data_IF_173693875974
#
_entry.id   IF_173693875974
#
_cell.length_a   1.000
_cell.length_b   1.000
_cell.length_c   1.000
_cell.angle_alpha   90.00
_cell.angle_beta   90.00
_cell.angle_gamma   90.00
#
_symmetry.space_group_name_H-M   'P 1'
#
loop_
_entity.id
_entity.type
_entity.pdbx_description
1 polymer ?
#
# COMPACT_ATOMS: atom_id res chain seq x y z
N UNK A 1 16.54 -5.13 -10.04
CA UNK A 1 16.34 -4.29 -10.09
C UNK A 1 15.17 -3.45 -9.65
N UNK A 2 15.89 -2.57 -9.18
CA UNK A 2 14.73 -1.71 -8.30
C UNK A 2 14.03 -0.87 -9.23
N UNK A 3 12.32 -1.46 -8.92
CA UNK A 3 10.87 -0.52 -9.77
C UNK A 3 11.36 0.65 -9.05
N UNK A 4 11.72 2.03 -10.10
CA UNK A 4 11.59 3.11 -9.66
C UNK A 4 10.19 3.21 -10.00
N UNK A 5 9.25 2.50 -8.70
CA UNK A 5 7.81 3.34 -8.11
C UNK A 5 7.89 4.35 -7.30
N UNK A 6 8.56 5.71 -7.98
CA UNK A 6 8.29 6.43 -6.85
C UNK A 6 7.53 7.07 -6.65
N UNK A 7 6.23 7.27 -5.88
CA UNK A 7 5.04 7.70 -5.47
C UNK A 7 4.90 8.92 -5.49
N UNK A 8 4.66 9.60 -6.69
CA UNK A 8 4.21 10.61 -6.77
C UNK A 8 3.20 11.47 -6.22
N UNK A 9 3.25 11.74 -5.12
CA UNK A 9 2.14 12.57 -4.22
C UNK A 9 2.11 13.74 -4.79
N UNK A 10 0.78 14.29 -5.37
CA UNK A 10 0.94 15.88 -5.61
C UNK A 10 1.39 16.70 -4.44
N UNK A 11 2.18 17.61 -5.00
CA UNK A 11 2.66 18.74 -4.16
C UNK A 11 1.60 19.77 -3.62
N UNK A 12 0.67 19.75 -4.35
CA UNK A 12 -0.70 20.22 -4.01
C UNK A 12 -1.24 19.61 -2.74
N UNK A 13 -1.36 18.47 -2.76
CA UNK A 13 -1.78 17.39 -1.22
C UNK A 13 -1.29 17.71 0.07
N UNK A 14 -0.10 17.96 -0.14
CA UNK A 14 0.85 17.92 0.95
C UNK A 14 1.50 18.81 1.64
N UNK A 15 1.48 19.91 2.49
CA UNK A 15 2.22 20.89 3.09
C UNK A 15 3.95 20.82 2.48
N UNK A 16 4.25 22.12 2.24
CA UNK A 16 5.88 21.62 1.52
C UNK A 16 7.21 21.09 2.74
N UNK A 17 6.82 21.55 4.15
CA UNK A 17 7.58 20.72 5.21
C UNK A 17 7.11 18.99 4.93
N UNK A 18 6.09 18.74 4.59
CA UNK A 18 5.93 17.32 5.00
C UNK A 18 6.64 16.68 3.61
N UNK A 19 5.57 17.27 2.28
CA UNK A 19 6.64 17.20 1.06
C UNK A 19 8.19 16.80 0.97
N UNK A 20 8.92 18.25 1.75
CA UNK A 20 10.33 17.84 2.17
C UNK A 20 11.01 16.72 3.04
N UNK A 21 9.89 16.59 3.74
CA UNK A 21 10.26 14.95 4.71
C UNK A 21 10.03 14.26 4.33
N UNK A 22 9.36 14.20 3.47
CA UNK A 22 8.81 12.88 2.99
C UNK A 22 9.95 12.44 1.45
N UNK A 23 9.96 13.49 0.82
CA UNK A 23 11.21 13.76 -0.38
C UNK A 23 12.91 13.17 0.71
N UNK A 24 13.31 13.57 1.62
CA UNK A 24 14.27 13.26 2.71
C UNK A 24 14.22 11.79 2.88
N UNK A 25 13.41 11.40 3.35
CA UNK A 25 13.17 9.70 3.82
C UNK A 25 13.36 9.15 2.28
N UNK A 26 12.89 9.46 1.39
CA UNK A 26 13.04 8.45 0.27
C UNK A 26 14.53 8.53 -0.57
N UNK A 27 15.05 9.71 -0.33
CA UNK A 27 16.07 9.65 -0.93
C UNK A 27 17.34 8.49 0.25
N UNK A 28 17.07 8.61 1.31
CA UNK A 28 17.29 7.90 2.13
C UNK A 28 17.56 6.42 2.06
N UNK A 29 15.82 6.03 1.91
CA UNK A 29 15.83 4.86 1.27
C UNK A 29 16.47 4.32 -0.42
N UNK A 30 16.44 4.82 -1.16
CA UNK A 30 16.94 4.64 -2.70
C UNK A 30 18.72 4.83 -2.44
N UNK A 31 19.48 4.80 -1.44
CA UNK A 31 20.63 4.38 -0.92
C UNK A 31 20.45 3.10 -0.88
N UNK A 32 20.79 2.15 -1.18
CA UNK A 32 21.49 0.38 -1.43
C UNK A 32 22.00 -0.05 0.09
N UNK A 33 22.76 1.07 0.58
CA UNK A 33 24.14 0.59 1.74
C UNK A 33 23.03 1.44 3.25
N UNK A 34 22.05 1.86 3.12
CA UNK A 34 21.31 2.18 4.33
C UNK A 34 20.94 1.21 5.12
N UNK A 35 21.68 1.17 6.68
CA UNK A 35 21.09 0.35 7.39
C UNK A 35 19.46 0.05 7.36
N UNK A 36 19.66 -1.18 8.10
CA UNK A 36 18.10 -2.21 7.83
C UNK A 36 17.22 -0.85 9.37
N UNK A 37 18.00 -0.40 10.22
CA UNK A 37 17.35 -0.18 11.27
C UNK A 37 16.92 1.73 10.98
N UNK A 38 17.90 2.17 9.85
CA UNK A 38 17.13 3.16 9.09
C UNK A 38 16.52 3.28 8.62
N UNK A 39 16.05 1.91 7.85
CA UNK A 39 15.20 1.66 6.93
C UNK A 39 13.86 1.98 7.27
N UNK A 40 13.46 1.18 8.73
CA UNK A 40 12.89 0.94 8.94
C UNK A 40 12.10 2.44 9.99
N UNK A 41 13.28 3.01 10.13
CA UNK A 41 12.79 4.50 10.95
C UNK A 41 12.44 5.27 9.70
N UNK A 42 13.14 5.23 8.76
CA UNK A 42 12.76 6.11 7.98
C UNK A 42 11.03 6.32 6.65
N UNK A 43 10.53 4.41 6.61
CA UNK A 43 9.45 3.76 6.08
C UNK A 43 8.37 4.36 7.30
N UNK A 44 8.79 4.16 9.00
CA UNK A 44 7.09 4.00 9.42
C UNK A 44 7.32 6.19 9.84
N UNK A 45 8.24 6.91 9.47
CA UNK A 45 8.04 8.12 9.26
C UNK A 45 7.33 8.51 8.53
N UNK A 46 7.74 8.12 6.71
CA UNK A 46 6.42 8.25 5.50
C UNK A 46 5.18 7.60 6.06
N UNK A 47 4.77 6.09 6.39
CA UNK A 47 3.96 6.41 7.26
C UNK A 47 3.01 7.21 8.26
N UNK A 48 3.63 7.72 9.24
CA UNK A 48 2.89 8.40 10.17
C UNK A 48 2.70 10.23 9.45
N UNK A 49 3.85 10.16 8.51
CA UNK A 49 3.54 11.58 7.70
C UNK A 49 2.32 11.47 6.82
N UNK A 50 2.12 10.68 6.30
CA UNK A 50 1.07 10.51 5.22
C UNK A 50 -0.67 9.81 6.21
N UNK A 51 -0.03 9.13 7.11
CA UNK A 51 -1.10 8.99 8.07
C UNK A 51 -1.46 10.67 8.51
N UNK A 52 -0.86 11.64 8.85
CA UNK A 52 -0.94 12.71 9.36
C UNK A 52 -1.34 13.73 8.24
N UNK A 53 -1.59 13.12 7.17
CA UNK A 53 -2.75 14.71 6.12
C UNK A 53 -4.00 14.52 6.17
N UNK A 54 -3.82 16.09 6.56
CA UNK A 54 -6.07 16.01 6.54
C UNK A 54 -6.46 15.27 5.49
N UNK A 55 -6.18 15.46 4.14
CA UNK A 55 -6.86 14.80 2.53
C UNK A 55 -6.70 13.30 3.47
N UNK A 56 -6.15 12.23 3.98
CA UNK A 56 -6.13 11.14 3.94
C UNK A 56 -7.09 11.07 5.20
N UNK A 57 -7.08 12.19 6.48
CA UNK A 57 -8.38 11.90 7.12
C UNK A 57 -9.68 11.82 7.07
N UNK A 58 -9.97 12.97 5.91
CA UNK A 58 -11.15 13.39 5.14
C UNK A 58 -11.54 12.01 4.31
N UNK A 59 -10.56 11.34 3.34
CA UNK A 59 -10.66 10.51 2.55
C UNK A 59 -11.14 9.38 3.66
N UNK A 60 -10.50 8.72 4.36
CA UNK A 60 -10.85 8.19 5.91
C UNK A 60 -11.91 8.13 6.03
N UNK A 61 -12.10 9.28 6.00
CA UNK A 61 -13.87 9.46 7.17
C UNK A 61 -15.21 8.78 5.91
N UNK A 62 -14.67 9.89 4.91
CA UNK A 62 -15.54 9.32 3.26
C UNK A 62 -16.00 8.04 3.31
N UNK A 63 -14.78 6.98 3.17
CA UNK A 63 -14.88 6.20 2.80
C UNK A 63 -15.64 5.09 3.96
N UNK A 64 -15.66 5.40 5.60
CA UNK A 64 -16.20 5.08 6.27
C UNK A 64 -17.77 4.91 6.39
N UNK A 65 -18.12 6.19 6.06
CA UNK A 65 -18.93 6.81 6.00
C UNK A 65 -20.17 6.19 4.73
N UNK A 66 -19.39 6.20 3.77
CA UNK A 66 -19.42 5.45 1.91
C UNK A 66 -18.39 4.67 1.42
N UNK A 67 -18.45 3.30 1.60
CA UNK A 67 -17.28 2.70 0.89
C UNK A 67 -17.36 2.74 -0.06
N UNK A 68 -18.57 2.99 -0.90
CA UNK A 68 -18.82 3.05 -2.36
C UNK A 68 -18.72 4.11 -3.00
N UNK A 69 -17.84 5.18 -2.20
CA UNK A 69 -17.54 6.85 -2.76
C UNK A 69 -17.00 6.67 -3.75
N UNK A 70 -17.39 7.80 -4.80
CA UNK A 70 -16.45 8.23 -6.19
C UNK A 70 -15.18 8.75 -5.20
N UNK A 71 -13.97 8.26 -5.53
CA UNK A 71 -12.54 9.16 -5.42
C UNK A 71 -12.19 9.32 -6.23
N UNK A 72 -11.51 10.49 -5.89
CA UNK A 72 -10.86 11.44 -7.34
C UNK A 72 -8.89 10.21 -7.75
N UNK A 73 -8.67 10.75 -8.53
CA UNK A 73 -7.39 10.18 -9.07
C UNK A 73 -6.12 10.40 -8.30
N UNK A 74 -6.38 11.80 -7.76
CA UNK A 74 -5.04 12.08 -7.10
C UNK A 74 -5.74 11.56 -5.55
N UNK A 75 -6.88 11.20 -4.92
CA UNK A 75 -6.97 10.52 -3.89
C UNK A 75 -6.76 8.97 -3.74
N UNK A 76 -7.24 8.43 -4.69
CA UNK A 76 -6.80 7.55 -5.80
C UNK A 76 -5.07 6.85 -5.78
N UNK A 77 -4.50 7.99 -5.76
CA UNK A 77 -2.83 7.65 -5.78
C UNK A 77 -2.26 7.99 -4.14
N UNK A 78 -2.87 8.77 -3.86
CA UNK A 78 -2.49 8.61 -2.08
C UNK A 78 -2.90 7.22 -1.18
N UNK A 79 -4.19 6.74 -1.85
CA UNK A 79 -4.45 5.99 -1.02
C UNK A 79 -3.28 4.61 -1.37
N UNK A 80 -2.87 4.58 -2.64
CA UNK A 80 -2.13 3.68 -3.21
C UNK A 80 -0.46 3.78 -2.26
N UNK A 81 0.12 4.61 -2.73
CA UNK A 81 1.28 5.50 -2.08
C UNK A 81 1.22 5.08 -0.85
N UNK A 82 -0.06 4.89 0.36
CA UNK A 82 0.18 4.87 1.67
C UNK A 82 0.05 3.01 1.64
N UNK A 83 -0.42 2.69 1.02
CA UNK A 83 -0.53 1.09 0.91
C UNK A 83 0.63 0.59 0.61
N UNK A 84 1.14 1.03 0.04
CA UNK A 84 2.96 0.61 -0.63
C UNK A 84 3.66 1.02 0.80
N UNK A 85 4.06 2.18 1.51
CA UNK A 85 4.85 2.91 2.42
C UNK A 85 3.86 1.29 3.35
N UNK A 86 3.22 0.89 4.39
CA UNK A 86 2.79 0.12 4.54
C UNK A 86 3.26 -1.27 4.42
N UNK A 87 3.35 -1.59 3.19
CA UNK A 87 4.01 -2.80 2.92
C UNK A 87 5.74 -2.51 2.87
N UNK A 88 6.01 -1.72 2.52
CA UNK A 88 7.65 -1.62 2.40
C UNK A 88 8.26 -1.66 3.91
N UNK A 89 7.57 -0.69 4.51
CA UNK A 89 7.44 -1.22 5.90
C UNK A 89 6.91 -2.39 6.94
N UNK A 90 6.34 -2.77 6.63
CA UNK A 90 5.88 -4.56 6.80
C UNK A 90 7.50 -5.28 6.19
N UNK A 91 7.64 -5.42 5.52
CA UNK A 91 8.97 -6.17 4.69
C UNK A 91 10.47 -5.36 5.44
N UNK A 92 10.56 -4.71 5.93
CA UNK A 92 11.70 -3.78 6.72
C UNK A 92 11.52 -4.74 8.13
N UNK A 93 10.35 -4.49 8.62
CA UNK A 93 9.93 -5.06 9.93
C UNK A 93 10.39 -6.52 9.95
N UNK A 94 9.87 -7.89 8.70
CA UNK A 94 10.58 -8.78 8.36
C UNK A 94 11.80 -8.97 8.31
N UNK A 95 12.40 -8.16 7.86
CA UNK A 95 13.48 -8.26 7.67
C UNK A 95 14.76 -8.17 8.99
N UNK A 96 14.21 -7.35 10.02
CA UNK A 96 14.49 -6.96 11.32
C UNK A 96 13.93 -8.20 12.59
N UNK A 97 13.55 -9.47 11.95
CA UNK A 97 12.71 -10.17 12.49
C UNK A 97 12.02 -9.50 13.80
N UNK A 98 11.06 -8.84 13.58
CA UNK A 98 10.20 -8.30 13.90
C UNK A 98 8.77 -8.58 13.34
N UNK A 99 8.30 -9.52 13.41
CA UNK A 99 7.06 -10.52 12.83
C UNK A 99 5.88 -9.71 13.23
N UNK A 100 5.42 -9.46 14.84
CA UNK A 100 4.42 -8.70 15.02
C UNK A 100 3.90 -7.20 13.92
N UNK A 101 5.45 -6.46 14.53
CA UNK A 101 4.73 -5.56 13.68
C UNK A 101 4.99 -5.53 11.89
N UNK A 102 5.29 -6.71 11.82
CA UNK A 102 5.30 -7.03 10.16
C UNK A 102 4.23 -7.80 9.58
N UNK A 103 3.75 -8.50 10.43
CA UNK A 103 1.85 -8.87 10.02
C UNK A 103 0.97 -7.80 10.32
N UNK A 104 0.85 -6.69 11.44
CA UNK A 104 0.30 -5.75 11.53
C UNK A 104 0.34 -4.59 10.07
N UNK A 105 1.44 -4.15 9.90
CA UNK A 105 1.37 -3.35 8.69
C UNK A 105 1.19 -3.81 7.48
N UNK A 106 1.42 -5.52 7.08
CA UNK A 106 0.89 -6.29 5.84
C UNK A 106 -0.88 -6.19 6.00
N UNK A 107 -1.43 -6.22 7.46
CA UNK A 107 -2.91 -6.08 7.52
C UNK A 107 -3.61 -4.60 7.02
N UNK A 108 -2.75 -4.13 7.44
CA UNK A 108 -3.11 -2.25 6.93
C UNK A 108 -2.64 -2.28 5.69
N UNK A 109 -1.87 -2.44 4.98
CA UNK A 109 -1.44 -2.54 3.36
C UNK A 109 -2.58 -3.14 3.02
N UNK A 110 -3.03 -4.47 3.05
CA UNK A 110 -3.89 -5.10 1.93
C UNK A 110 -5.25 -4.61 2.32
N UNK A 111 -5.59 -4.29 3.68
CA UNK A 111 -6.99 -3.27 3.20
C UNK A 111 -7.41 -2.22 2.95
N UNK A 112 -6.10 -1.21 2.77
CA UNK A 112 -5.95 0.12 1.86
C UNK A 112 -5.98 -0.54 0.66
N UNK A 113 -5.04 -1.39 -0.17
CA UNK A 113 -5.65 -2.14 -1.54
C UNK A 113 -7.07 -2.28 -2.27
N UNK A 114 -7.44 -3.05 -0.86
CA UNK A 114 -8.88 -4.00 -1.56
C UNK A 114 -9.39 -2.45 -1.35
N UNK A 115 -9.79 -1.84 -0.59
CA UNK A 115 -10.44 0.00 -0.18
C UNK A 115 -10.09 0.37 -1.65
N UNK A 116 -9.15 0.49 -2.08
CA UNK A 116 -8.71 1.18 -3.29
C UNK A 116 -9.47 0.63 -4.99
N UNK A 117 -9.17 -0.85 -4.73
CA UNK A 117 -9.67 -1.38 -5.63
C UNK A 117 -11.15 -1.39 -5.44
N UNK A 118 -11.82 -1.25 -4.74
CA UNK A 118 -13.45 -1.43 -4.44
C UNK A 118 -13.97 -0.56 -5.45
N UNK A 119 -12.83 0.81 -4.69
CA UNK A 119 -13.45 2.29 -5.19
C UNK A 119 -13.05 2.11 -7.07
N UNK A 120 -12.16 1.89 -7.28
CA UNK A 120 -12.07 1.94 -8.47
C UNK A 120 -13.54 1.41 -9.29
N UNK A 121 -13.53 -0.03 -9.06
CA UNK A 121 -14.40 -0.99 -9.91
C UNK A 121 -15.95 -0.16 -9.76
N UNK A 122 -16.18 0.26 -8.61
CA UNK A 122 -17.43 1.10 -8.74
C UNK A 122 -17.81 2.73 -9.24
N UNK A 123 -16.35 2.75 -10.01
CA UNK A 123 -16.27 3.81 -10.89
C UNK A 123 -16.46 3.87 -12.18
N UNK A 124 -16.36 2.32 -12.64
CA UNK A 124 -16.38 2.04 -13.61
C UNK A 124 -17.81 2.52 -14.59
N UNK A 125 -18.73 3.20 -14.23
CA UNK A 125 -20.18 3.25 -14.99
C UNK A 125 -19.76 5.08 -15.85
N UNK A 126 -18.67 5.13 -15.58
CA UNK A 126 -18.29 6.14 -17.03
C UNK A 126 -16.73 6.63 -17.52
N UNK A 127 -16.87 6.02 -18.37
CA UNK A 127 -15.47 6.18 -19.26
C UNK A 127 -14.06 5.90 -18.30
N UNK A 128 -13.74 4.62 -18.38
CA UNK A 128 -12.49 4.44 -17.78
C UNK A 128 -11.04 4.57 -18.56
N UNK A 129 -10.51 6.08 -17.80
CA UNK A 129 -9.37 6.56 -17.92
C UNK A 129 -8.28 5.54 -17.81
N UNK A 130 -7.32 5.51 -19.30
CA UNK A 130 -6.61 4.40 -18.78
C UNK A 130 -5.03 4.45 -17.70
N UNK A 131 -5.61 5.73 -16.77
CA UNK A 131 -4.51 6.14 -15.54
C UNK A 131 -5.09 5.21 -14.38
N UNK A 132 -6.46 5.00 -14.03
CA UNK A 132 -7.56 4.18 -13.36
C UNK A 132 -6.78 2.74 -13.59
N UNK A 133 -6.89 2.23 -14.70
CA UNK A 133 -6.35 1.10 -15.13
C UNK A 133 -5.13 0.25 -14.46
N UNK A 134 -4.38 1.33 -15.19
CA UNK A 134 -2.85 1.01 -14.80
C UNK A 134 -2.49 0.94 -12.99
N UNK A 135 -3.55 1.98 -12.62
CA UNK A 135 -3.40 2.06 -11.14
C UNK A 135 -3.91 0.68 -10.87
N UNK A 136 -5.13 0.13 -11.20
CA UNK A 136 -6.33 -0.93 -10.74
C UNK A 136 -4.93 -2.35 -10.66
N UNK A 137 -4.26 -2.29 -12.01
CA UNK A 137 -2.97 -3.41 -12.22
C UNK A 137 -2.20 -3.24 -10.88
N UNK A 138 -2.05 -1.81 -11.26
CA UNK A 138 -0.57 -1.60 -9.50
C UNK A 138 -0.73 -2.42 -8.48
N UNK A 139 -2.36 -1.73 -8.16
CA UNK A 139 -2.81 -1.98 -6.97
C UNK A 139 -2.84 -3.84 -6.57
N UNK A 140 -3.49 -4.39 -8.01
CA UNK A 140 -4.14 -5.79 -7.72
C UNK A 140 -2.47 -6.12 -7.47
N UNK A 141 -1.28 -5.70 -7.97
CA UNK A 141 -0.33 -7.12 -8.46
C UNK A 141 0.34 -6.60 -6.78
N UNK A 142 0.18 -4.95 -6.41
CA UNK A 142 0.89 -5.12 -4.77
C UNK A 142 0.39 -5.76 -3.87
N UNK A 143 -1.54 -5.88 -4.02
CA UNK A 143 -1.87 -6.86 -3.17
C UNK A 143 -2.00 -8.27 -3.18
N UNK A 144 -1.61 -8.95 -4.49
CA UNK A 144 -1.01 -10.39 -4.27
C UNK A 144 0.49 -10.16 -3.55
N UNK A 145 1.07 -9.52 -3.93
CA UNK A 145 2.60 -9.69 -3.64
C UNK A 145 2.94 -9.59 -1.80
N UNK A 146 2.01 -8.77 -1.16
CA UNK A 146 1.44 -8.44 -0.06
C UNK A 146 0.38 -9.62 0.71
N UNK A 147 -0.20 -10.22 0.19
CA UNK A 147 -0.82 -11.47 0.86
C UNK A 147 -0.17 -12.34 0.72
N UNK A 148 1.04 -12.66 -0.40
CA UNK A 148 2.32 -13.58 -0.40
C UNK A 148 3.31 -14.10 0.97
N UNK A 149 3.61 -12.30 1.16
CA UNK A 149 4.56 -12.36 1.57
C UNK A 149 4.13 -12.24 3.49
N UNK A 150 2.46 -12.13 3.50
CA UNK A 150 2.07 -12.02 4.94
C UNK A 150 1.45 -13.66 5.52
N UNK A 151 1.29 -14.05 4.09
CA UNK A 151 0.81 -15.60 4.41
C UNK A 151 2.39 -17.05 5.14
N UNK A 152 3.47 -16.26 4.67
CA UNK A 152 4.33 -16.80 4.62
C UNK A 152 4.77 -16.29 5.63
N UNK A 153 4.69 -15.19 6.30
CA UNK A 153 4.90 -14.31 8.49
C UNK A 153 3.59 -15.04 8.76
N UNK A 154 2.57 -15.48 8.74
CA UNK A 154 1.89 -16.53 9.36
C UNK A 154 2.12 -17.49 9.59
N UNK A 155 2.25 -18.15 8.31
CA UNK A 155 3.31 -20.29 8.69
C UNK A 155 4.56 -19.76 9.25
N UNK A 156 5.33 -19.05 9.56
CA UNK A 156 6.66 -18.78 9.78
C UNK A 156 6.46 -18.41 11.48
N UNK A 157 5.41 -17.91 11.90
CA UNK A 157 4.38 -17.69 13.66
C UNK A 157 3.75 -18.85 13.58
N UNK A 158 3.98 -20.21 13.06
CA UNK A 158 2.56 -21.44 12.83
C UNK A 158 1.28 -21.42 13.39
N UNK A 159 0.82 -20.26 12.32
CA UNK A 159 -0.90 -20.22 12.43
C UNK A 159 -1.39 -20.38 11.07
N UNK A 160 -1.02 -21.60 10.72
CA UNK A 160 -0.89 -22.23 9.52
C UNK A 160 -2.77 -22.01 8.98
N UNK A 161 -3.64 -22.19 10.10
CA UNK A 161 -5.27 -22.38 9.40
C UNK A 161 -5.21 -20.50 8.55
N UNK A 162 -4.46 -19.43 9.30
CA UNK A 162 -4.99 -17.55 8.98
C UNK A 162 -3.71 -17.72 7.84
N UNK A 163 -2.69 -18.55 7.54
CA UNK A 163 -1.72 -18.52 6.29
C UNK A 163 -2.28 -19.35 5.24
N UNK A 164 -3.23 -20.16 5.03
CA UNK A 164 -4.37 -20.91 4.40
C UNK A 164 -4.86 -20.23 3.68
N UNK A 165 -5.66 -19.07 4.71
CA UNK A 165 -6.95 -18.49 4.07
C UNK A 165 -6.26 -16.87 3.58
N UNK A 166 -5.01 -16.76 3.54
CA UNK A 166 -4.06 -15.54 2.90
C UNK A 166 -3.93 -16.09 2.11
N UNK A 167 -3.49 -17.12 1.58
CA UNK A 167 -2.45 -17.54 0.32
C UNK A 167 -3.58 -17.68 -0.82
N UNK A 168 -4.74 -18.52 0.13
CA UNK A 168 -6.47 -18.61 -1.15
C UNK A 168 -6.82 -17.59 -1.25
N UNK A 169 -6.08 -16.65 -1.17
CA UNK A 169 -7.09 -15.34 -1.32
C UNK A 169 -6.23 -14.49 -2.32
N UNK A 170 -4.61 -14.64 -2.08
CA UNK A 170 -4.04 -14.56 -3.33
C UNK A 170 -4.16 -15.03 -4.08
N UNK A 171 -4.28 -16.44 -4.59
CA UNK A 171 -4.20 -17.62 -5.62
C UNK A 171 -5.50 -16.71 -5.93
N UNK A 172 -6.66 -16.44 -5.66
CA UNK A 172 -8.07 -16.17 -6.31
C UNK A 172 -7.83 -15.25 -6.97
N UNK A 173 -7.12 -13.98 -6.52
CA UNK A 173 -6.67 -12.39 -6.66
C UNK A 173 -5.78 -13.02 -8.12
N UNK A 174 -4.78 -13.51 -8.25
CA UNK A 174 -3.84 -13.60 -9.61
C UNK A 174 -5.14 -14.13 -10.31
N UNK A 175 -5.55 -15.24 -10.27
CA UNK A 175 -6.66 -16.01 -11.32
C UNK A 175 -7.44 -15.04 -12.10
N UNK A 176 -7.97 -14.36 -11.01
CA UNK A 176 -9.25 -13.36 -11.67
C UNK A 176 -8.77 -12.11 -12.36
N UNK A 177 -7.54 -11.88 -12.10
CA UNK A 177 -6.48 -10.79 -13.24
C UNK A 177 -5.70 -11.43 -14.11
N UNK A 178 -5.89 -12.58 -14.38
CA UNK A 178 -5.42 -13.10 -15.88
C UNK A 178 -6.66 -12.92 -16.56
N UNK A 179 -7.54 -13.07 -16.24
CA UNK A 179 -9.04 -12.82 -17.17
C UNK A 179 -9.41 -11.38 -17.99
N UNK A 180 -8.32 -10.32 -17.22
CA UNK A 180 -8.50 -9.07 -18.36
C UNK A 180 -7.13 -8.67 -18.88
N UNK A 181 -6.32 -9.60 -19.07
CA UNK A 181 -4.94 -9.75 -20.48
C UNK A 181 -5.92 -10.40 -21.70
#
# INVERSE_FOLDING_TARGET
MASNNDPYIDPQLVNEKTYRSLTLCRTILNNSQTPQATRVSCLARIVALLDALPSVRALDRQLRENSTARISSSESRLLLDRSTAYRDLALAFRRSGDLCNSTYNYQRATTLLQTLLKTISVSEGSEICADKNEMAASALKTLAESLYDWADIEHSLGRETIAKRIQDRAVKLTKNSQSFD
#
